data_IF_336326380801
#
_entry.id   IF_336326380801
#
_cell.length_a   1.000
_cell.length_b   1.000
_cell.length_c   1.000
_cell.angle_alpha   90.00
_cell.angle_beta   90.00
_cell.angle_gamma   90.00
#
_symmetry.space_group_name_H-M   'P 1'
#
loop_
_entity.id
_entity.type
_entity.pdbx_description
1 polymer ?
#
# COMPACT_ATOMS: atom_id res chain seq x y z
N UNK A 1 -45.36 9.49 89.74
CA UNK A 1 -44.61 7.89 89.27
C UNK A 1 -44.01 7.98 88.20
N UNK A 2 -42.71 7.89 88.24
CA UNK A 2 -41.92 7.95 86.81
C UNK A 2 -42.16 7.31 85.86
N UNK A 3 -41.55 7.71 84.91
CA UNK A 3 -41.08 6.99 83.55
C UNK A 3 -40.62 7.59 82.21
N UNK A 4 -38.64 7.86 82.59
CA UNK A 4 -38.34 8.51 81.67
C UNK A 4 -38.49 8.08 80.14
N UNK A 5 -38.87 8.51 79.43
CA UNK A 5 -38.60 7.95 78.03
C UNK A 5 -37.29 8.30 77.22
N UNK A 6 -36.43 7.96 76.79
CA UNK A 6 -35.13 8.25 76.09
C UNK A 6 -35.20 8.07 74.95
N UNK A 7 -35.20 9.20 74.01
CA UNK A 7 -35.50 8.97 72.74
C UNK A 7 -34.15 9.34 72.28
N UNK A 8 -33.43 7.99 71.50
CA UNK A 8 -32.05 8.05 70.82
C UNK A 8 -32.92 8.21 69.18
N UNK A 9 -31.57 9.84 68.98
CA UNK A 9 -31.19 10.39 67.30
C UNK A 9 -30.42 9.58 66.54
N UNK A 10 -30.57 8.15 66.24
CA UNK A 10 -29.31 7.92 65.26
C UNK A 10 -29.34 8.98 64.03
N UNK A 11 -28.29 9.32 64.14
CA UNK A 11 -27.36 10.58 63.22
C UNK A 11 -26.70 9.48 62.11
N UNK A 12 -27.97 9.31 60.74
CA UNK A 12 -27.87 8.22 59.84
C UNK A 12 -26.52 9.21 58.92
N UNK A 13 -25.42 8.86 59.05
CA UNK A 13 -24.03 9.63 58.10
C UNK A 13 -24.12 9.07 56.61
N UNK A 14 -24.79 9.86 55.66
CA UNK A 14 -24.99 9.22 54.38
C UNK A 14 -23.64 9.90 53.41
N UNK A 15 -22.62 8.82 54.07
CA UNK A 15 -20.94 9.57 52.74
C UNK A 15 -21.80 9.15 51.29
N UNK A 16 -21.57 10.41 51.03
CA UNK A 16 -21.45 10.74 49.40
C UNK A 16 -20.04 10.49 48.53
N UNK A 17 -20.26 9.23 48.52
CA UNK A 17 -18.73 8.83 47.56
C UNK A 17 -19.33 9.24 46.28
N UNK A 18 -18.58 10.32 46.06
CA UNK A 18 -18.48 11.61 44.70
C UNK A 18 -17.26 10.12 43.95
N UNK A 19 -17.59 9.81 43.17
CA UNK A 19 -16.88 8.62 41.96
C UNK A 19 -16.03 10.11 41.13
N UNK A 20 -15.33 10.20 41.54
CA UNK A 20 -14.68 11.51 40.18
C UNK A 20 -14.14 10.20 38.98
N UNK A 21 -14.56 10.05 38.43
CA UNK A 21 -14.40 9.60 37.17
C UNK A 21 -13.50 10.38 36.48
N UNK A 22 -12.24 10.55 36.57
CA UNK A 22 -11.25 11.12 35.65
C UNK A 22 -11.31 10.27 34.55
N UNK A 23 -11.90 10.79 33.36
CA UNK A 23 -11.57 10.35 31.95
C UNK A 23 -10.66 11.48 31.68
N UNK A 24 -9.35 10.69 31.75
CA UNK A 24 -8.36 11.25 31.22
C UNK A 24 -8.71 10.93 29.73
N UNK A 25 -9.34 11.75 29.15
CA UNK A 25 -9.72 11.86 27.52
C UNK A 25 -8.11 13.07 27.20
N UNK A 26 -7.13 12.00 26.94
CA UNK A 26 -6.28 12.68 26.32
C UNK A 26 -6.32 13.39 24.70
N UNK A 27 -6.72 14.60 24.69
CA UNK A 27 -7.28 15.09 23.69
C UNK A 27 -6.09 15.26 22.87
N UNK A 28 -5.64 14.34 21.70
CA UNK A 28 -4.46 14.66 20.88
C UNK A 28 -4.98 15.25 19.87
N UNK A 29 -4.06 15.74 19.09
CA UNK A 29 -4.67 16.53 18.01
C UNK A 29 -4.81 15.66 16.74
N UNK A 30 -5.67 16.36 15.74
CA UNK A 30 -6.06 15.23 14.30
C UNK A 30 -4.84 15.02 13.47
N UNK A 31 -4.98 13.46 13.41
CA UNK A 31 -3.96 13.42 12.24
C UNK A 31 -3.03 14.28 11.48
N UNK A 32 -2.03 13.58 11.41
CA UNK A 32 -1.00 14.94 9.78
C UNK A 32 -1.09 13.73 9.11
N UNK A 33 -1.07 14.27 8.04
CA UNK A 33 -0.43 13.82 6.44
C UNK A 33 0.52 14.62 5.92
N UNK A 34 1.28 14.20 5.45
CA UNK A 34 2.53 14.74 4.89
C UNK A 34 3.28 14.10 3.91
N UNK A 35 3.94 14.52 2.46
CA UNK A 35 4.57 13.92 1.66
C UNK A 35 3.73 12.99 0.55
N UNK A 36 2.67 13.75 0.64
CA UNK A 36 1.64 12.98 -0.21
C UNK A 36 1.93 13.30 -1.89
N UNK A 37 2.11 12.08 -2.27
CA UNK A 37 2.35 11.75 -3.79
C UNK A 37 1.33 11.03 -4.54
N UNK A 38 1.19 11.82 -5.81
CA UNK A 38 -0.11 10.75 -6.30
C UNK A 38 0.16 11.28 -7.69
N UNK A 39 0.59 9.64 -8.21
CA UNK A 39 1.44 9.38 -9.29
C UNK A 39 2.77 9.52 -9.20
N UNK A 40 3.82 8.81 -10.39
CA UNK A 40 5.13 8.77 -9.70
C UNK A 40 5.73 10.74 -10.07
N UNK A 41 6.60 10.66 -8.73
CA UNK A 41 6.94 12.21 -8.41
C UNK A 41 6.15 12.97 -8.38
N UNK A 42 5.16 12.83 -7.79
CA UNK A 42 3.95 13.30 -7.28
C UNK A 42 3.58 14.49 -9.20
N UNK A 43 3.34 13.45 -9.97
CA UNK A 43 2.96 14.23 -11.01
C UNK A 43 1.45 14.40 -11.11
N UNK A 44 0.75 14.02 -10.36
CA UNK A 44 -0.99 14.21 -10.67
C UNK A 44 -1.48 14.01 -11.82
N UNK A 45 -0.68 12.86 -12.48
CA UNK A 45 -1.01 11.65 -13.45
C UNK A 45 -1.46 10.84 -13.53
N UNK A 46 -2.97 9.83 -13.68
CA UNK A 46 -2.95 8.52 -13.98
C UNK A 46 -2.85 8.04 -15.62
N UNK A 47 -3.18 7.41 -16.12
CA UNK A 47 -3.41 6.53 -17.36
C UNK A 47 -3.95 5.51 -17.27
N UNK A 48 -5.24 5.21 -18.30
CA UNK A 48 -5.98 4.44 -18.06
C UNK A 48 -5.31 3.31 -18.46
N UNK A 49 -5.68 2.10 -18.05
CA UNK A 49 -5.38 0.89 -18.03
C UNK A 49 -3.92 0.13 -17.23
N UNK A 50 -3.58 1.37 -16.23
CA UNK A 50 -2.39 0.69 -15.45
C UNK A 50 -3.04 1.54 -14.54
N UNK A 51 -2.15 1.49 -12.77
CA UNK A 51 -2.53 1.62 -11.61
C UNK A 51 -2.02 3.89 -10.98
N UNK A 52 -2.46 4.14 -10.37
CA UNK A 52 -2.23 5.50 -9.77
C UNK A 52 -1.62 4.97 -8.40
N UNK A 53 -0.46 5.12 -8.41
CA UNK A 53 0.83 5.29 -7.30
C UNK A 53 0.19 6.57 -6.43
N UNK A 54 0.03 6.20 -4.97
CA UNK A 54 -0.34 6.75 -3.82
C UNK A 54 0.42 6.51 -2.59
N UNK A 55 1.26 7.69 -2.36
CA UNK A 55 2.07 7.41 -1.22
C UNK A 55 2.07 8.89 -0.61
N UNK A 56 2.19 8.20 1.32
CA UNK A 56 2.20 9.28 2.34
C UNK A 56 2.65 9.05 3.99
N UNK A 57 2.77 9.97 4.34
CA UNK A 57 3.25 9.55 6.06
C UNK A 57 2.30 10.17 6.88
N UNK A 58 1.76 9.33 7.44
CA UNK A 58 0.82 9.75 8.47
C UNK A 58 1.65 9.61 9.70
N UNK A 59 1.28 10.61 10.75
CA UNK A 59 1.31 10.53 12.51
C UNK A 59 -0.50 11.01 12.58
N UNK A 60 -0.56 9.90 13.69
CA UNK A 60 -1.56 9.78 14.53
C UNK A 60 -2.06 9.74 15.95
N UNK A 61 -1.51 10.61 16.61
CA UNK A 61 -1.34 10.44 18.13
C UNK A 61 -2.37 9.72 18.79
N UNK A 62 -3.61 10.18 18.12
CA UNK A 62 -4.92 9.27 18.56
C UNK A 62 -5.23 7.95 18.34
N UNK A 63 -3.82 7.62 17.22
CA UNK A 63 -4.56 6.27 16.76
C UNK A 63 -4.94 6.59 15.28
N UNK A 64 -4.30 5.84 14.65
CA UNK A 64 -5.09 5.64 13.40
C UNK A 64 -6.55 4.66 13.15
N UNK A 65 -7.50 4.84 12.97
CA UNK A 65 -9.25 4.35 12.93
C UNK A 65 -8.79 3.72 11.58
N UNK A 66 -9.07 4.39 10.68
CA UNK A 66 -9.01 3.88 9.16
C UNK A 66 -8.42 4.91 8.46
N UNK A 67 -8.36 4.69 7.11
CA UNK A 67 -7.96 6.13 5.79
C UNK A 67 -8.89 5.44 4.89
N UNK A 68 -9.50 6.45 4.12
CA UNK A 68 -10.16 6.62 2.99
C UNK A 68 -9.65 7.58 2.01
N UNK A 69 -9.81 6.58 0.78
CA UNK A 69 -9.92 7.47 -0.16
C UNK A 69 -10.90 7.16 -0.95
N UNK A 70 -11.70 8.75 -1.81
CA UNK A 70 -12.53 9.06 -3.07
C UNK A 70 -11.97 9.95 -4.27
N UNK A 71 -12.30 9.16 -5.14
CA UNK A 71 -12.11 9.46 -6.23
C UNK A 71 -12.92 9.79 -7.19
N UNK A 72 -13.39 10.72 -8.11
CA UNK A 72 -14.48 11.37 -9.05
C UNK A 72 -14.12 12.14 -9.97
N UNK A 73 -14.72 12.01 -11.02
CA UNK A 73 -14.62 12.81 -12.03
C UNK A 73 -15.38 14.31 -11.83
N UNK A 74 -14.27 15.72 -12.09
CA UNK A 74 -14.73 16.78 -12.03
C UNK A 74 -15.91 17.03 -12.47
N UNK A 75 -16.15 16.25 -13.73
CA UNK A 75 -17.94 16.88 -14.49
C UNK A 75 -19.10 16.68 -13.92
N UNK A 76 -19.02 15.70 -12.81
CA UNK A 76 -20.65 15.42 -12.20
C UNK A 76 -21.27 15.89 -11.60
N UNK A 77 -20.98 17.26 -11.66
CA UNK A 77 -22.13 18.55 -11.60
C UNK A 77 -23.37 18.69 -12.11
N UNK A 78 -24.21 17.53 -12.59
CA UNK A 78 -25.36 17.51 -12.96
C UNK A 78 -25.42 17.49 -14.82
N UNK A 79 -24.60 17.27 -15.64
CA UNK A 79 -24.69 17.35 -17.35
C UNK A 79 -24.87 15.91 -17.86
N UNK A 80 -25.56 15.32 -18.24
CA UNK A 80 -25.76 14.03 -18.53
C UNK A 80 -25.88 14.39 -20.24
N UNK A 81 -24.71 14.62 -21.31
CA UNK A 81 -24.47 15.25 -22.10
C UNK A 81 -23.45 13.95 -23.29
N UNK A 82 -24.86 12.67 -23.90
CA UNK A 82 -24.39 12.61 -24.86
C UNK A 82 -23.25 11.37 -25.15
N UNK A 83 -23.78 9.72 -25.24
CA UNK A 83 -23.00 9.16 -26.15
C UNK A 83 -21.43 8.85 -26.00
N UNK A 84 -20.44 8.69 -25.24
CA UNK A 84 -19.44 8.26 -25.31
C UNK A 84 -19.32 7.14 -24.53
N UNK A 85 -18.64 6.03 -25.08
CA UNK A 85 -18.44 4.33 -24.29
C UNK A 85 -17.54 4.85 -23.22
N UNK A 86 -16.74 5.51 -22.82
CA UNK A 86 -16.20 5.79 -21.85
C UNK A 86 -17.20 6.35 -20.66
N UNK A 87 -16.46 5.45 -19.74
CA UNK A 87 -17.72 5.49 -18.56
C UNK A 87 -17.04 6.18 -17.39
N UNK A 88 -18.06 7.29 -16.68
CA UNK A 88 -17.25 8.01 -15.07
C UNK A 88 -16.83 7.15 -14.33
N UNK A 89 -15.23 7.37 -14.06
CA UNK A 89 -14.96 6.09 -13.43
C UNK A 89 -15.03 6.72 -11.67
N UNK A 90 -14.82 5.86 -10.93
CA UNK A 90 -15.24 6.51 -9.12
C UNK A 90 -14.62 5.33 -8.71
N UNK A 91 -14.15 5.88 -7.65
CA UNK A 91 -13.23 4.84 -6.49
C UNK A 91 -13.52 5.20 -4.85
N UNK A 92 -13.80 4.11 -4.08
CA UNK A 92 -14.16 4.69 -3.07
C UNK A 92 -13.63 3.37 -2.06
N UNK A 93 -12.74 3.79 -1.51
CA UNK A 93 -12.02 2.54 -0.58
C UNK A 93 -11.95 3.08 0.73
N UNK A 94 -12.18 2.29 2.27
CA UNK A 94 -11.41 2.13 3.17
C UNK A 94 -10.29 1.09 3.61
N UNK A 95 -9.03 1.46 3.91
CA UNK A 95 -8.12 0.54 4.76
C UNK A 95 -8.46 0.87 6.17
N UNK A 96 -8.85 -0.33 6.72
CA UNK A 96 -8.33 -0.34 8.02
C UNK A 96 -7.07 -1.18 9.03
N UNK A 97 -6.37 -1.57 7.73
CA UNK A 97 -5.04 -2.65 8.52
C UNK A 97 -4.04 -1.66 8.77
N UNK A 98 -3.94 -0.20 8.86
CA UNK A 98 -3.36 0.45 10.03
C UNK A 98 -4.40 1.34 10.69
N UNK A 99 -5.22 0.09 11.31
CA UNK A 99 -5.86 0.64 12.67
C UNK A 99 -4.86 0.28 13.61
N UNK A 100 -4.95 0.86 15.35
CA UNK A 100 -4.15 1.21 16.16
C UNK A 100 -2.79 1.39 16.00
N UNK A 101 -2.05 2.14 14.78
CA UNK A 101 -0.78 3.05 14.59
C UNK A 101 -0.70 4.04 15.12
N UNK A 102 0.22 4.55 15.56
CA UNK A 102 0.66 5.82 15.66
C UNK A 102 1.36 6.49 14.42
N UNK A 103 1.94 5.72 13.68
CA UNK A 103 2.80 6.43 12.49
C UNK A 103 2.71 5.33 11.71
N UNK A 104 1.99 5.59 10.21
CA UNK A 104 2.56 4.83 9.08
C UNK A 104 2.69 5.68 7.60
N UNK A 105 3.25 4.36 7.29
CA UNK A 105 3.43 4.80 5.38
C UNK A 105 2.56 3.88 4.85
N UNK A 106 1.97 5.11 4.27
CA UNK A 106 0.69 4.53 3.26
C UNK A 106 1.14 4.54 2.07
N UNK A 107 0.98 3.50 1.38
CA UNK A 107 1.73 3.20 -0.19
C UNK A 107 0.58 2.40 -0.68
N UNK A 108 0.12 2.68 -1.35
CA UNK A 108 -1.29 2.06 -2.48
C UNK A 108 -1.07 2.22 -4.25
N UNK A 109 -1.50 1.39 -4.94
CA UNK A 109 -1.74 1.44 -5.94
C UNK A 109 -3.07 0.94 -6.08
N UNK A 110 -3.80 2.16 -7.38
CA UNK A 110 -5.13 2.13 -7.28
C UNK A 110 -5.21 2.15 -9.13
N UNK A 111 -5.61 0.34 -9.24
CA UNK A 111 -6.28 0.21 -10.63
C UNK A 111 -7.33 1.43 -11.23
N UNK A 112 -6.59 2.17 -12.62
CA UNK A 112 -7.47 3.40 -13.45
C UNK A 112 -7.99 2.20 -14.57
N UNK A 113 -9.41 1.97 -14.95
CA UNK A 113 -10.04 1.40 -15.90
C UNK A 113 -9.33 1.81 -17.16
N UNK A 114 -9.22 0.88 -18.20
CA UNK A 114 -8.94 1.19 -19.60
C UNK A 114 -9.62 2.56 -20.15
N UNK A 115 -11.14 2.08 -19.88
CA UNK A 115 -12.42 3.09 -20.27
C UNK A 115 -12.45 3.90 -19.16
N UNK A 116 -11.98 4.53 -18.09
CA UNK A 116 -11.97 5.59 -17.36
C UNK A 116 -12.34 6.64 -18.36
N UNK A 117 -12.90 7.97 -17.82
CA UNK A 117 -13.45 9.25 -18.67
C UNK A 117 -11.69 9.80 -18.78
N UNK A 118 -11.28 10.47 -19.85
CA UNK A 118 -10.32 11.75 -19.23
C UNK A 118 -10.59 12.56 -19.19
N UNK A 119 -9.42 13.25 -18.41
CA UNK A 119 -9.51 14.52 -17.51
C UNK A 119 -9.34 14.80 -16.19
N UNK A 120 -9.78 15.54 -15.55
CA UNK A 120 -9.60 15.92 -14.36
C UNK A 120 -10.61 15.59 -13.28
N UNK A 121 -9.73 14.94 -12.01
CA UNK A 121 -10.48 14.01 -11.25
C UNK A 121 -10.29 14.68 -9.76
N UNK A 122 -11.27 14.75 -8.82
CA UNK A 122 -11.15 15.03 -7.61
C UNK A 122 -10.28 14.23 -6.81
N UNK A 123 -9.89 14.15 -5.57
CA UNK A 123 -9.09 13.42 -4.86
C UNK A 123 -8.82 13.51 -3.40
N UNK A 124 -9.85 12.97 -2.65
CA UNK A 124 -10.30 13.23 -1.66
C UNK A 124 -9.33 11.86 -0.83
N UNK A 125 -8.31 12.46 0.10
CA UNK A 125 -7.50 11.58 0.93
C UNK A 125 -7.78 12.00 2.56
N UNK A 126 -8.69 11.18 3.44
CA UNK A 126 -9.30 11.29 4.09
C UNK A 126 -8.31 10.47 5.74
N UNK A 127 -7.86 10.98 6.53
CA UNK A 127 -7.76 10.19 7.70
C UNK A 127 -8.15 10.18 9.38
N UNK A 128 -8.89 9.24 9.67
CA UNK A 128 -9.75 9.13 10.46
C UNK A 128 -9.40 8.33 11.97
N UNK A 129 -8.84 9.18 12.94
CA UNK A 129 -8.21 8.79 14.20
C UNK A 129 -9.26 8.00 14.90
N UNK A 130 -9.02 7.09 16.29
CA UNK A 130 -9.58 6.32 17.12
C UNK A 130 -10.72 7.40 18.22
N UNK A 131 -10.35 8.94 17.85
CA UNK A 131 -11.24 9.83 18.29
C UNK A 131 -12.44 10.47 17.77
N UNK A 132 -12.16 10.09 16.21
CA UNK A 132 -13.20 10.31 15.25
C UNK A 132 -12.83 11.84 14.57
N UNK A 133 -11.41 12.27 14.87
CA UNK A 133 -10.87 13.24 14.58
C UNK A 133 -10.37 13.14 13.13
N UNK A 134 -10.64 14.14 11.99
CA UNK A 134 -10.43 13.78 10.69
C UNK A 134 -9.29 14.90 10.17
N UNK A 135 -8.16 14.02 9.33
CA UNK A 135 -7.57 15.47 8.52
C UNK A 135 -7.84 14.80 7.09
N UNK A 136 -7.94 15.55 6.48
CA UNK A 136 -8.77 15.41 4.81
C UNK A 136 -7.56 16.40 4.09
N UNK A 137 -6.64 15.88 2.23
CA UNK A 137 -6.47 16.70 1.92
C UNK A 137 -7.50 16.03 0.56
N UNK A 138 -7.58 17.61 0.29
CA UNK A 138 -8.39 17.75 -1.54
C UNK A 138 -7.97 18.06 -2.19
N UNK A 139 -7.55 17.10 -3.31
CA UNK A 139 -6.96 17.78 -4.86
C UNK A 139 -7.16 17.30 -5.95
N UNK A 140 -6.41 17.65 -6.97
CA UNK A 140 -6.73 17.34 -8.27
C UNK A 140 -5.91 16.02 -9.08
N UNK A 141 -6.12 15.39 -9.84
CA UNK A 141 -5.40 14.98 -10.77
C UNK A 141 -5.96 14.43 -12.28
N UNK A 142 -5.25 14.24 -13.27
CA UNK A 142 -5.61 14.29 -14.80
C UNK A 142 -5.13 12.82 -14.91
N UNK A 143 -6.33 12.15 -15.56
CA UNK A 143 -6.18 10.96 -16.45
C UNK A 143 -5.93 11.11 -17.46
N UNK A 144 -5.15 10.74 -18.54
CA UNK A 144 -4.56 9.92 -19.89
C UNK A 144 -4.65 8.84 -20.06
N UNK A 145 -4.65 9.30 -21.54
CA UNK A 145 -3.97 7.64 -22.18
C UNK A 145 -2.45 7.85 -22.18
N UNK A 146 -2.40 6.36 -22.15
CA UNK A 146 -0.86 6.30 -22.18
C UNK A 146 0.22 7.31 -22.81
N UNK A 147 1.04 7.41 -22.56
CA UNK A 147 2.12 8.15 -23.57
C UNK A 147 3.06 7.61 -24.33
N UNK A 148 3.06 6.09 -23.90
CA UNK A 148 4.19 5.40 -24.44
C UNK A 148 4.01 3.77 -24.57
N UNK A 149 4.59 3.51 -25.59
CA UNK A 149 4.60 1.97 -26.06
C UNK A 149 5.77 1.10 -25.45
N UNK A 150 6.83 1.33 -25.47
CA UNK A 150 8.14 0.83 -25.52
C UNK A 150 7.95 0.41 -23.73
N UNK A 151 8.43 -0.80 -23.59
CA UNK A 151 8.64 -1.52 -22.29
C UNK A 151 9.73 -0.31 -22.17
N UNK A 152 10.10 -0.80 -20.80
CA UNK A 152 11.44 -0.75 -19.83
C UNK A 152 12.75 -2.02 -20.39
N UNK A 153 13.70 -1.95 -20.30
CA UNK A 153 14.41 -2.93 -20.75
C UNK A 153 15.35 -3.69 -19.07
N UNK A 154 15.20 -4.57 -18.89
CA UNK A 154 15.92 -5.56 -17.91
C UNK A 154 17.18 -6.39 -18.24
N UNK A 155 18.18 -6.21 -17.81
CA UNK A 155 18.90 -6.82 -18.13
C UNK A 155 19.66 -7.08 -16.65
N UNK A 156 19.65 -8.34 -16.35
CA UNK A 156 20.20 -9.36 -14.72
C UNK A 156 21.11 -9.89 -15.15
N UNK A 157 22.04 -9.17 -14.23
CA UNK A 157 23.87 -9.26 -14.53
C UNK A 157 23.71 -11.22 -13.29
N UNK A 158 23.22 -11.33 -12.59
CA UNK A 158 23.76 -12.05 -11.54
C UNK A 158 22.26 -12.63 -10.64
N UNK A 159 22.04 -14.03 -10.84
CA UNK A 159 21.04 -14.92 -10.63
C UNK A 159 21.26 -16.09 -10.55
N UNK A 160 20.57 -16.50 -9.68
CA UNK A 160 20.89 -18.23 -9.21
C UNK A 160 20.85 -18.81 -10.31
N UNK A 161 21.47 -20.39 -10.34
CA UNK A 161 21.50 -20.85 -11.55
C UNK A 161 19.93 -22.08 -11.88
N UNK A 162 20.07 -22.39 -12.88
CA UNK A 162 18.39 -23.19 -12.72
C UNK A 162 18.25 -24.09 -12.01
N UNK A 163 16.94 -24.23 -11.49
CA UNK A 163 16.92 -25.72 -10.26
C UNK A 163 18.19 -25.51 -9.27
N UNK A 164 18.54 -24.26 -8.92
CA UNK A 164 19.27 -24.08 -7.79
C UNK A 164 18.33 -24.49 -6.66
N UNK A 165 18.98 -25.52 -5.43
CA UNK A 165 18.46 -25.57 -4.67
C UNK A 165 18.58 -25.00 -3.38
N UNK A 166 17.64 -23.92 -2.49
CA UNK A 166 18.27 -23.35 -1.36
C UNK A 166 17.12 -24.00 -0.23
N UNK A 167 17.95 -23.73 1.18
CA UNK A 167 17.75 -24.41 2.51
C UNK A 167 17.15 -23.34 3.56
N UNK A 168 16.80 -23.75 4.36
CA UNK A 168 16.07 -22.68 5.51
C UNK A 168 17.59 -21.65 5.76
N UNK A 169 17.55 -20.60 6.05
CA UNK A 169 18.44 -20.36 6.38
C UNK A 169 19.29 -19.31 5.37
N UNK A 170 19.12 -20.08 4.16
CA UNK A 170 20.38 -19.67 2.88
C UNK A 170 19.35 -18.33 1.78
N UNK A 171 20.66 -17.39 1.38
CA UNK A 171 20.15 -16.37 0.96
C UNK A 171 19.99 -16.60 -0.52
N UNK A 172 19.23 -16.20 -0.93
CA UNK A 172 18.67 -15.66 -2.63
C UNK A 172 18.80 -14.45 -2.89
N UNK A 173 19.70 -14.42 -3.90
CA UNK A 173 20.05 -13.17 -4.21
C UNK A 173 19.63 -12.78 -5.89
N UNK A 174 19.32 -11.49 -6.33
CA UNK A 174 19.86 -10.87 -8.30
C UNK A 174 20.06 -9.85 -8.26
N UNK A 175 20.45 -9.50 -9.21
CA UNK A 175 21.06 -8.32 -9.45
C UNK A 175 20.95 -7.91 -11.49
N UNK A 176 20.88 -6.68 -11.38
CA UNK A 176 20.78 -6.39 -12.59
C UNK A 176 20.62 -4.92 -13.13
N UNK A 177 20.11 -4.43 -14.05
CA UNK A 177 19.71 -2.98 -14.12
C UNK A 177 18.38 -2.84 -15.26
N UNK A 178 17.68 -1.95 -14.68
CA UNK A 178 16.62 -1.56 -15.49
C UNK A 178 17.16 -0.38 -16.67
N UNK A 179 16.17 -0.05 -17.77
CA UNK A 179 16.76 1.04 -18.34
C UNK A 179 15.27 1.29 -19.00
N UNK A 180 15.28 2.61 -19.32
CA UNK A 180 13.81 3.54 -20.03
C UNK A 180 14.76 4.41 -20.95
N UNK A 181 14.29 4.53 -21.93
CA UNK A 181 14.14 5.83 -23.17
C UNK A 181 13.15 7.00 -22.15
N UNK A 182 12.09 6.82 -21.48
CA UNK A 182 11.21 7.90 -20.63
C UNK A 182 11.71 7.50 -19.00
N UNK A 183 10.93 8.27 -18.14
CA UNK A 183 11.26 8.31 -16.47
C UNK A 183 10.77 6.98 -15.86
N UNK A 184 11.50 6.51 -15.42
CA UNK A 184 10.72 4.93 -14.96
C UNK A 184 9.19 5.03 -13.63
N UNK A 185 9.12 3.96 -13.33
CA UNK A 185 8.03 4.59 -12.78
C UNK A 185 7.46 3.65 -11.46
N UNK A 186 7.89 2.18 -11.90
CA UNK A 186 7.91 1.12 -10.77
C UNK A 186 9.05 -0.43 -10.86
N UNK A 187 9.55 -0.70 -10.36
CA UNK A 187 10.15 -1.77 -10.32
C UNK A 187 9.60 -2.85 -9.15
N UNK A 188 9.67 -4.09 -9.32
CA UNK A 188 8.96 -5.33 -8.46
C UNK A 188 9.91 -6.34 -8.59
N UNK A 189 10.75 -7.03 -7.52
CA UNK A 189 11.31 -8.39 -7.88
C UNK A 189 10.43 -9.26 -6.82
N UNK A 190 9.46 -10.15 -7.59
CA UNK A 190 8.75 -11.45 -6.75
C UNK A 190 9.63 -12.86 -6.86
N UNK A 191 9.15 -13.83 -6.23
CA UNK A 191 9.98 -14.97 -6.15
C UNK A 191 8.19 -15.41 -5.61
N UNK A 192 8.01 -16.59 -6.71
CA UNK A 192 7.24 -16.97 -7.05
C UNK A 192 6.31 -18.36 -7.13
N UNK A 193 5.87 -19.08 -6.50
CA UNK A 193 5.84 -20.10 -6.44
C UNK A 193 5.53 -20.91 -7.84
N UNK A 194 6.26 -21.66 -8.06
CA UNK A 194 5.92 -22.55 -9.59
C UNK A 194 4.26 -22.87 -9.82
N UNK A 195 3.35 -23.30 -8.96
CA UNK A 195 2.06 -23.91 -9.30
C UNK A 195 1.45 -23.04 -8.96
N UNK A 196 1.67 -22.19 -8.54
CA UNK A 196 0.13 -21.04 -8.98
C UNK A 196 0.06 -20.38 -10.28
N UNK A 197 0.86 -20.68 -11.30
CA UNK A 197 0.54 -20.61 -12.51
C UNK A 197 -0.23 -19.20 -12.95
N UNK A 198 0.74 -18.25 -12.04
CA UNK A 198 0.57 -17.02 -12.67
C UNK A 198 0.90 -16.26 -13.81
N UNK A 199 0.79 -15.69 -14.90
CA UNK A 199 0.96 -14.84 -16.38
C UNK A 199 2.09 -13.35 -15.40
N UNK A 200 3.27 -12.99 -15.91
CA UNK A 200 3.95 -12.32 -15.42
C UNK A 200 3.48 -11.21 -15.34
N UNK A 201 2.28 -10.54 -15.92
CA UNK A 201 1.61 -9.37 -15.38
C UNK A 201 1.11 -9.30 -14.07
N UNK A 202 0.54 -10.76 -13.95
CA UNK A 202 -0.48 -10.64 -12.41
C UNK A 202 0.61 -10.72 -11.31
N UNK A 203 1.79 -10.77 -11.73
CA UNK A 203 2.89 -11.37 -10.32
C UNK A 203 2.67 -9.84 -9.56
N UNK A 204 2.78 -9.98 -8.29
CA UNK A 204 2.21 -8.48 -7.40
C UNK A 204 2.85 -9.00 -6.41
N UNK A 205 3.15 -7.56 -5.14
CA UNK A 205 3.17 -8.24 -3.97
C UNK A 205 1.63 -8.42 -2.48
N UNK A 206 0.90 -8.65 -3.78
CA UNK A 206 -0.53 -9.48 -2.61
C UNK A 206 -0.53 -10.85 -2.83
N UNK A 207 0.60 -11.53 -4.09
CA UNK A 207 0.31 -13.13 -4.22
C UNK A 207 1.65 -13.59 -4.06
N UNK A 208 2.63 -13.11 -4.16
CA UNK A 208 3.94 -13.59 -4.04
C UNK A 208 5.15 -12.95 -2.68
N UNK A 209 6.16 -13.57 -2.63
CA UNK A 209 7.31 -12.73 -1.82
C UNK A 209 7.92 -11.83 -2.66
N UNK A 210 7.95 -10.83 -1.87
CA UNK A 210 8.58 -9.26 -2.52
C UNK A 210 9.89 -9.75 -2.15
N UNK A 211 11.01 -9.49 -3.05
CA UNK A 211 12.12 -9.49 -2.82
C UNK A 211 12.70 -7.62 -3.01
N UNK A 212 12.09 -7.19 -3.58
CA UNK A 212 12.13 -5.61 -3.70
C UNK A 212 10.89 -4.90 -4.03
N UNK A 213 10.39 -4.35 -4.06
CA UNK A 213 9.85 -2.92 -4.52
C UNK A 213 10.41 -1.74 -4.16
N UNK A 214 10.35 -1.19 -5.44
CA UNK A 214 10.72 0.57 -5.37
C UNK A 214 10.24 1.10 -6.26
N UNK A 215 9.81 2.52 -6.33
CA UNK A 215 9.87 4.09 -7.19
C UNK A 215 11.34 4.80 -6.69
N UNK A 216 11.96 4.57 -6.35
CA UNK A 216 13.46 5.69 -6.19
C UNK A 216 14.34 4.70 -7.07
N UNK A 217 14.84 5.30 -7.60
CA UNK A 217 15.85 5.15 -8.63
C UNK A 217 17.11 6.37 -8.51
N UNK A 218 18.26 5.43 -9.39
CA UNK A 218 19.39 6.48 -9.55
C UNK A 218 19.63 7.43 -10.32
N UNK A 219 19.08 7.40 -11.42
CA UNK A 219 18.67 8.42 -12.08
C UNK A 219 17.19 7.72 -12.76
N UNK A 220 16.12 8.88 -13.78
CA UNK A 220 15.20 8.74 -14.16
C UNK A 220 14.66 7.87 -15.05
N UNK A 221 15.65 7.24 -15.85
CA UNK A 221 15.95 6.25 -17.15
C UNK A 221 16.60 5.13 -16.66
N UNK A 222 17.75 5.35 -15.87
CA UNK A 222 18.33 3.93 -15.30
C UNK A 222 18.66 3.66 -14.12
N UNK A 223 18.18 2.34 -13.82
CA UNK A 223 18.11 1.96 -12.24
C UNK A 223 19.52 0.57 -11.72
N UNK A 224 20.31 0.55 -11.64
CA UNK A 224 20.63 -0.57 -10.93
C UNK A 224 20.34 -1.50 -9.78
N UNK A 225 19.85 -2.71 -9.71
CA UNK A 225 19.35 -3.12 -8.65
C UNK A 225 20.12 -4.24 -7.86
N UNK A 226 19.88 -4.72 -6.39
CA UNK A 226 20.66 -5.91 -5.74
C UNK A 226 19.47 -6.47 -4.40
N UNK A 227 18.63 -7.35 -5.35
CA UNK A 227 17.63 -8.07 -3.97
C UNK A 227 17.92 -9.07 -3.40
N UNK A 228 17.74 -9.29 -2.19
CA UNK A 228 18.34 -10.63 -1.45
C UNK A 228 16.95 -11.01 -0.34
N UNK A 229 17.04 -12.16 -0.31
CA UNK A 229 15.57 -12.70 0.66
C UNK A 229 16.35 -13.50 1.16
N UNK A 230 16.24 -14.18 2.58
CA UNK A 230 16.82 -15.45 3.33
C UNK A 230 15.76 -16.24 3.66
N UNK A 231 15.65 -17.56 3.07
CA UNK A 231 14.62 -18.50 3.24
C UNK A 231 14.12 -18.65 4.81
N UNK A 232 12.66 -18.83 4.58
CA UNK A 232 12.30 -18.66 5.80
C UNK A 232 12.39 -17.36 6.86
N UNK A 233 12.63 -16.66 5.95
CA UNK A 233 12.26 -15.04 6.69
C UNK A 233 10.76 -14.64 7.07
N UNK A 234 10.68 -14.19 8.11
CA UNK A 234 9.36 -13.77 8.44
C UNK A 234 8.38 -12.84 7.73
N UNK A 235 9.20 -11.65 7.56
CA UNK A 235 8.87 -10.86 6.70
C UNK A 235 9.28 -10.68 5.24
N UNK A 236 9.01 -9.95 4.58
CA UNK A 236 9.14 -9.75 2.76
C UNK A 236 10.15 -8.19 2.96
N UNK A 237 10.65 -7.99 1.76
CA UNK A 237 11.38 -6.56 1.45
C UNK A 237 10.13 -5.99 0.46
N UNK A 238 8.80 -5.76 0.72
CA UNK A 238 8.05 -4.81 0.53
C UNK A 238 8.16 -3.36 0.88
N UNK A 239 7.64 -2.60 -0.04
CA UNK A 239 7.83 -1.12 0.74
C UNK A 239 7.22 -0.93 2.00
N UNK A 240 6.04 -1.58 2.58
CA UNK A 240 5.56 -1.99 3.47
C UNK A 240 5.67 -3.04 3.99
N UNK A 241 7.12 -3.95 4.94
CA UNK A 241 7.19 -5.26 4.65
C UNK A 241 5.69 -6.09 5.67
N UNK A 242 5.60 -7.14 4.94
CA UNK A 242 4.26 -7.95 5.12
C UNK A 242 5.14 -9.47 5.40
N UNK A 243 4.33 -10.11 6.47
CA UNK A 243 4.22 -11.35 6.70
C UNK A 243 3.99 -12.39 5.64
N UNK A 244 5.25 -12.79 5.66
CA UNK A 244 5.24 -14.33 5.03
C UNK A 244 4.44 -15.71 5.16
N UNK A 245 3.27 -15.68 5.10
CA UNK A 245 2.45 -16.42 6.07
C UNK A 245 1.05 -17.03 4.67
N UNK A 246 -0.03 -17.49 5.37
CA UNK A 246 -1.32 -17.66 3.96
C UNK A 246 -0.42 -18.16 3.03
N UNK A 247 -1.31 -17.57 1.64
CA UNK A 247 -0.55 -18.30 0.49
C UNK A 247 0.31 -17.93 0.07
N UNK A 248 1.11 -16.99 0.69
CA UNK A 248 2.68 -16.83 0.20
C UNK A 248 3.60 -17.61 1.21
N UNK A 249 3.18 -18.43 2.25
CA UNK A 249 4.08 -19.23 3.01
C UNK A 249 4.97 -19.96 2.39
N UNK A 250 6.40 -19.69 2.86
CA UNK A 250 7.36 -20.67 2.51
C UNK A 250 7.17 -21.95 2.55
N UNK A 251 7.13 -22.64 1.40
CA UNK A 251 6.97 -24.09 0.70
C UNK A 251 8.12 -25.21 0.43
N UNK A 252 7.85 -26.14 0.70
CA UNK A 252 9.35 -27.31 -0.23
C UNK A 252 8.34 -27.10 -1.66
N UNK A 253 9.03 -25.95 -2.59
CA UNK A 253 8.35 -26.46 -3.76
C UNK A 253 9.52 -25.56 -4.70
N UNK A 254 9.03 -26.16 -6.06
CA UNK A 254 9.49 -25.02 -7.31
C UNK A 254 9.13 -23.67 -7.12
N UNK A 255 10.06 -22.26 -7.31
CA UNK A 255 9.72 -21.25 -7.62
C UNK A 255 10.62 -20.75 -8.49
N UNK A 256 10.05 -19.45 -8.89
CA UNK A 256 10.96 -18.81 -9.96
C UNK A 256 11.01 -17.01 -9.42
N UNK A 257 12.39 -16.63 -10.11
CA UNK A 257 12.44 -15.01 -9.25
C UNK A 257 11.78 -14.91 -10.89
N UNK A 258 10.80 -13.20 -10.59
CA UNK A 258 10.70 -12.84 -11.70
C UNK A 258 10.71 -10.72 -11.19
N UNK A 259 11.45 -10.47 -12.45
CA UNK A 259 11.66 -8.71 -12.11
C UNK A 259 11.04 -8.44 -13.27
N UNK A 260 9.96 -7.61 -12.99
CA UNK A 260 9.04 -6.29 -13.53
C UNK A 260 9.24 -5.24 -13.85
N UNK A 261 9.29 -3.86 -14.44
CA UNK A 261 9.44 -3.10 -14.72
C UNK A 261 8.15 -2.42 -15.57
N UNK A 262 8.24 -0.71 -15.27
CA UNK A 262 7.44 -0.26 -16.04
C UNK A 262 7.75 1.39 -15.96
N UNK A 263 7.59 2.09 -16.93
CA UNK A 263 7.58 4.09 -17.27
C UNK A 263 6.57 4.48 -15.82
N UNK A 264 6.96 5.82 -15.67
CA UNK A 264 5.82 6.72 -15.50
C UNK A 264 4.96 7.17 -16.11
N UNK A 265 4.70 6.81 -17.72
CA UNK A 265 3.76 7.17 -18.75
C UNK A 265 2.88 6.72 -19.07
N UNK A 266 2.65 4.90 -17.82
CA UNK A 266 1.48 4.28 -18.58
C UNK A 266 1.86 3.37 -19.55
N UNK A 267 3.20 2.85 -19.75
CA UNK A 267 3.88 1.85 -20.67
C UNK A 267 3.34 0.87 -20.10
N UNK A 268 3.47 -0.31 -21.06
CA UNK A 268 3.87 -1.48 -20.76
C UNK A 268 4.84 -2.35 -19.84
N UNK A 269 4.93 -3.37 -19.38
CA UNK A 269 5.60 -3.54 -18.06
C UNK A 269 6.55 -4.42 -18.93
N UNK A 270 7.77 -4.20 -18.78
CA UNK A 270 9.01 -5.08 -19.33
C UNK A 270 9.26 -6.30 -18.24
N UNK A 271 9.71 -7.37 -18.60
CA UNK A 271 9.73 -8.36 -17.66
C UNK A 271 11.50 -8.97 -18.16
N UNK A 272 12.01 -9.56 -16.83
CA UNK A 272 12.68 -10.20 -16.69
C UNK A 272 12.55 -11.94 -17.73
N UNK A 273 14.00 -12.94 -17.85
CA UNK A 273 13.63 -14.27 -18.00
C UNK A 273 12.86 -14.86 -16.13
N UNK A 274 12.18 -16.26 -16.39
CA UNK A 274 11.90 -16.31 -14.68
C UNK A 274 13.00 -17.38 -14.49
N UNK A 275 14.09 -17.01 -13.23
CA UNK A 275 15.22 -17.98 -12.94
C UNK A 275 14.66 -18.93 -11.60
N UNK A 276 14.28 -20.33 -12.39
CA UNK A 276 13.80 -21.37 -11.76
C UNK A 276 14.85 -21.89 -10.72
N UNK A 277 14.15 -21.86 -9.03
CA UNK A 277 14.93 -22.35 -8.25
C UNK A 277 14.04 -23.39 -7.76
N UNK A 278 14.87 -24.42 -6.76
CA UNK A 278 13.97 -25.29 -5.50
C UNK A 278 14.45 -24.64 -4.52
N UNK A 279 13.00 -24.50 -3.53
CA UNK A 279 13.24 -24.27 -1.84
C UNK A 279 12.98 -25.69 -1.23
N UNK A 280 13.70 -25.87 -0.26
CA UNK A 280 13.30 -26.71 0.65
C UNK A 280 13.61 -26.24 2.49
N UNK A 281 12.87 -26.22 3.15
CA UNK A 281 11.93 -26.02 4.30
C UNK A 281 12.93 -26.27 5.47
N UNK A 282 13.97 -27.38 5.26
CA UNK A 282 14.55 -28.20 5.96
C UNK A 282 16.26 -28.34 6.01
#
# INVERSE_FOLDING_TARGET
MNRNLFSILAIFSMALFVFVSCSDDDDFPAPVISDLEIGYDNSKVGYRGTDLHIDAEIVAEGRIDRIVLEIHHEGDHGHKSGQHDDHEWEFEYTWTEFSGLKNAKFHKHIDIPLDAELGDYHFHFKVIDMQGKVTEIETEFEVKNPENTNAPVITVTSAPSDGQVFHMGESITIAGTVTHEMALGGMYIGLVRADQNLEDADVNSSNTITLLHTHDYDSPTSHAFEATIVVGAEHDNNITPKPIDGDIAWQDAEYYILVKSRDAFGGPFGFSERYYIDIHMH
#
